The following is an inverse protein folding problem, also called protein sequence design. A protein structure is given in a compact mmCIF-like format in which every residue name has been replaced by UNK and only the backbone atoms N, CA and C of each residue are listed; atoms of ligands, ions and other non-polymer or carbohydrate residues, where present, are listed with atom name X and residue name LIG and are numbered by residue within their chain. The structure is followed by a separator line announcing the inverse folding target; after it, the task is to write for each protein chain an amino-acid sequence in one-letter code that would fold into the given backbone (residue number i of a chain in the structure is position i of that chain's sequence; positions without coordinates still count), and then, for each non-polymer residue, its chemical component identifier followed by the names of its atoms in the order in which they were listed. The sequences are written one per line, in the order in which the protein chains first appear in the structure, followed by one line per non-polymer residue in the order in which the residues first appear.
data_IF_257952937678
#
_entry.id   IF_257952937678
#
_cell.length_a   1.000
_cell.length_b   1.000
_cell.length_c   1.000
_cell.angle_alpha   90.00
_cell.angle_beta   90.00
_cell.angle_gamma   90.00
#
_symmetry.space_group_name_H-M   'P 1'
#
loop_
_entity.id
_entity.type
_entity.pdbx_description
1 polymer ?
#
# COMPACT_ATOMS: atom_id res chain seq x y z
N UNK A 1 17.56 -10.18 -17.46
CA UNK A 1 16.44 -10.57 -16.93
C UNK A 1 14.70 -9.98 -17.46
N UNK A 2 14.11 -11.15 -17.11
CA UNK A 2 12.83 -11.64 -18.02
C UNK A 2 11.79 -10.44 -17.39
N UNK A 3 11.02 -9.55 -18.09
CA UNK A 3 10.39 -8.59 -16.93
C UNK A 3 9.18 -9.07 -16.05
N UNK A 4 8.46 -9.25 -15.08
CA UNK A 4 7.61 -9.76 -14.08
C UNK A 4 6.15 -9.10 -14.85
N UNK A 5 5.48 -10.77 -14.90
CA UNK A 5 4.07 -11.18 -16.23
C UNK A 5 3.30 -11.45 -15.17
N UNK A 6 1.81 -11.07 -15.38
CA UNK A 6 0.61 -12.08 -14.79
C UNK A 6 0.03 -10.54 -13.90
N UNK A 7 -0.94 -11.57 -12.84
CA UNK A 7 -1.63 -10.43 -12.28
C UNK A 7 -1.89 -10.92 -10.67
N UNK A 8 -1.53 -10.67 -9.59
CA UNK A 8 -1.07 -10.47 -8.26
C UNK A 8 -2.24 -9.60 -7.58
N UNK A 9 -2.68 -10.46 -6.51
CA UNK A 9 -3.29 -10.21 -5.54
C UNK A 9 -2.24 -10.48 -4.23
N UNK A 10 -2.41 -9.66 -3.25
CA UNK A 10 -2.16 -9.67 -1.91
C UNK A 10 -2.87 -9.46 -1.08
N UNK A 11 -3.48 -10.35 -0.08
CA UNK A 11 -4.24 -9.51 0.93
C UNK A 11 -3.42 -10.13 2.41
N UNK A 12 -3.56 -9.16 2.87
CA UNK A 12 -3.34 -9.23 4.50
C UNK A 12 -4.16 -9.01 5.40
N UNK A 13 -4.35 -9.63 6.73
CA UNK A 13 -5.02 -9.63 7.71
C UNK A 13 -4.57 -9.11 9.31
N UNK A 14 -4.54 -8.47 9.70
CA UNK A 14 -4.31 -7.80 11.14
C UNK A 14 -5.14 -8.49 12.14
N UNK A 15 -4.38 -8.77 13.01
CA UNK A 15 -4.63 -9.50 14.49
C UNK A 15 -3.99 -8.12 15.48
N UNK A 16 -4.65 -7.45 15.99
CA UNK A 16 -4.05 -6.71 17.46
C UNK A 16 -5.41 -6.74 18.58
N UNK A 17 -4.55 -5.66 19.32
CA UNK A 17 -5.17 -5.67 20.86
C UNK A 17 -5.95 -4.47 20.67
N UNK A 18 -5.41 -3.53 20.36
CA UNK A 18 -5.92 -2.22 20.34
C UNK A 18 -5.74 -1.78 18.60
N UNK A 19 -6.51 -0.80 17.97
CA UNK A 19 -6.92 0.03 17.03
C UNK A 19 -5.47 0.35 16.55
N UNK A 20 -4.66 1.35 17.28
CA UNK A 20 -2.90 1.32 16.97
C UNK A 20 -2.67 1.57 18.18
N UNK A 21 -1.58 0.55 17.99
CA UNK A 21 -0.62 0.21 19.16
C UNK A 21 1.13 0.99 19.03
N UNK A 22 0.57 2.39 19.07
CA UNK A 22 1.86 3.41 18.29
C UNK A 22 3.31 3.09 19.09
N UNK A 23 3.70 2.47 20.33
CA UNK A 23 4.58 2.11 20.63
C UNK A 23 4.48 0.64 21.41
N UNK A 24 5.29 -0.56 22.06
CA UNK A 24 4.47 -1.31 23.21
C UNK A 24 4.16 -1.17 24.48
N UNK A 25 3.78 -0.08 24.90
CA UNK A 25 3.67 0.61 25.96
C UNK A 25 2.58 1.46 26.05
N UNK A 26 1.82 1.87 24.66
CA UNK A 26 0.88 3.01 24.26
C UNK A 26 0.11 2.58 23.31
N UNK A 27 -0.90 2.73 23.16
CA UNK A 27 -2.05 2.54 22.30
C UNK A 27 -3.16 4.08 22.57
N UNK A 28 -3.37 3.74 21.01
CA UNK A 28 -4.43 5.42 20.50
C UNK A 28 -5.47 4.59 19.95
N UNK A 29 -6.79 4.81 20.22
CA UNK A 29 -8.24 4.42 19.51
C UNK A 29 -8.80 2.93 20.71
N UNK A 30 -9.50 2.31 19.63
CA UNK A 30 -10.50 1.28 20.62
C UNK A 30 -9.57 -0.05 21.16
N UNK A 31 -10.15 -0.73 22.08
CA UNK A 31 -9.86 -1.88 22.34
C UNK A 31 -10.77 -2.81 21.60
N UNK A 32 -9.66 -3.79 20.82
CA UNK A 32 -10.49 -4.52 19.46
C UNK A 32 -10.21 -6.04 20.23
N UNK A 33 -10.12 -6.45 21.52
CA UNK A 33 -9.49 -7.59 21.65
C UNK A 33 -11.00 -8.55 21.30
N UNK A 34 -12.37 -8.33 21.62
CA UNK A 34 -13.36 -9.32 21.43
C UNK A 34 -13.31 -9.66 19.81
N UNK A 35 -12.85 -8.56 19.18
CA UNK A 35 -13.41 -8.84 17.74
C UNK A 35 -11.65 -9.46 16.92
N UNK A 36 -10.72 -9.89 17.81
CA UNK A 36 -9.68 -10.68 17.24
C UNK A 36 -9.51 -11.85 17.93
N UNK A 37 -10.71 -12.53 18.49
CA UNK A 37 -10.98 -14.11 18.87
C UNK A 37 -10.72 -14.86 17.77
N UNK A 38 -9.96 -16.07 18.40
CA UNK A 38 -9.89 -17.12 17.09
C UNK A 38 -10.66 -17.70 16.51
N UNK A 39 -11.80 -17.12 16.82
CA UNK A 39 -13.59 -17.70 15.87
C UNK A 39 -13.43 -16.24 14.47
N UNK A 40 -12.67 -14.98 15.08
CA UNK A 40 -12.95 -13.99 14.29
C UNK A 40 -11.74 -14.09 13.19
N UNK A 41 -10.40 -14.70 13.46
CA UNK A 41 -9.25 -14.96 12.98
C UNK A 41 -9.73 -16.36 11.91
N UNK A 42 -10.67 -17.26 12.81
CA UNK A 42 -11.35 -19.01 11.72
C UNK A 42 -11.86 -17.88 10.62
N UNK A 43 -13.00 -17.24 10.71
CA UNK A 43 -13.79 -16.80 9.99
C UNK A 43 -13.57 -16.21 8.44
N UNK A 44 -12.42 -15.17 9.19
CA UNK A 44 -11.72 -14.54 8.45
C UNK A 44 -10.80 -15.44 6.89
N UNK A 45 -10.13 -16.24 7.79
CA UNK A 45 -8.92 -17.53 6.88
C UNK A 45 -10.20 -18.35 6.22
N UNK A 46 -11.38 -19.01 6.68
CA UNK A 46 -12.71 -19.91 5.97
C UNK A 46 -13.13 -18.57 4.64
N UNK A 47 -13.55 -17.47 5.25
CA UNK A 47 -13.54 -16.50 3.97
C UNK A 47 -12.86 -16.30 2.75
N UNK A 48 -11.80 -16.55 2.97
CA UNK A 48 -10.50 -16.03 2.21
C UNK A 48 -10.26 -17.30 1.29
N UNK A 49 -10.46 -18.32 1.85
CA UNK A 49 -10.43 -19.85 1.42
C UNK A 49 -11.44 -20.36 0.48
N UNK A 50 -12.89 -19.85 0.71
CA UNK A 50 -14.29 -19.76 0.15
C UNK A 50 -13.71 -18.90 -1.34
N UNK A 51 -13.47 -17.70 -0.87
CA UNK A 51 -12.81 -16.73 -2.26
C UNK A 51 -12.15 -17.81 -3.15
N UNK A 52 -11.00 -17.78 -2.94
CA UNK A 52 -9.70 -18.35 -3.55
C UNK A 52 -8.76 -19.59 -2.33
N UNK A 53 -9.76 -20.65 -2.97
CA UNK A 53 -9.05 -22.11 -2.17
C UNK A 53 -7.79 -22.33 -2.05
N UNK A 54 -7.09 -22.00 -3.53
CA UNK A 54 -5.57 -22.80 -3.24
C UNK A 54 -4.74 -20.88 -3.13
N UNK A 55 -5.36 -20.26 -2.51
CA UNK A 55 -4.74 -18.48 -2.78
C UNK A 55 -3.56 -18.68 -1.12
N UNK A 56 -3.16 -18.10 -0.63
CA UNK A 56 -2.04 -17.87 0.67
C UNK A 56 -1.92 -16.25 0.93
N UNK A 57 -2.54 -15.85 2.17
CA UNK A 57 -2.27 -14.30 2.51
C UNK A 57 -1.12 -14.19 3.70
N UNK A 58 -1.25 -12.85 3.97
CA UNK A 58 -0.04 -12.61 4.86
C UNK A 58 -1.42 -12.36 6.30
N UNK A 59 -0.61 -12.55 7.79
CA UNK A 59 -0.68 -12.41 8.70
C UNK A 59 -0.34 -10.86 9.45
N UNK A 60 -0.49 -10.21 9.90
CA UNK A 60 0.28 -9.19 10.76
C UNK A 60 -0.36 -9.37 12.22
N UNK A 61 0.35 -9.38 12.23
CA UNK A 61 0.20 -9.68 14.45
C UNK A 61 0.95 -8.18 15.24
N UNK A 62 0.12 -7.46 15.74
CA UNK A 62 0.80 -6.56 17.02
C UNK A 62 1.83 -6.68 18.05
N UNK A 63 2.58 -6.00 18.83
CA UNK A 63 3.03 -6.36 19.87
C UNK A 63 2.33 -6.85 20.86
N UNK A 64 1.28 -6.14 21.17
CA UNK A 64 0.28 -6.65 22.33
C UNK A 64 -0.50 -8.23 21.87
N UNK A 65 -0.46 -8.15 20.76
CA UNK A 65 -1.40 -9.57 20.56
C UNK A 65 0.00 -10.63 20.53
N UNK A 66 0.95 -10.25 20.47
CA UNK A 66 2.60 -11.49 20.27
C UNK A 66 2.52 -11.85 22.07
N UNK A 67 2.37 -11.12 22.93
CA UNK A 67 2.70 -11.13 24.12
C UNK A 67 1.51 -11.07 24.91
N UNK A 68 0.16 -11.08 24.70
CA UNK A 68 -0.91 -11.21 24.89
C UNK A 68 -0.63 -12.36 25.41
N UNK A 69 -1.14 -12.72 27.17
CA UNK A 69 -1.75 -13.81 28.30
C UNK A 69 -2.83 -14.47 28.26
N UNK A 70 -3.85 -13.81 27.75
CA UNK A 70 -4.89 -14.40 27.69
C UNK A 70 -5.03 -15.45 27.00
N UNK A 71 -6.16 -16.59 27.08
CA UNK A 71 -5.86 -18.19 26.55
C UNK A 71 -6.47 -17.51 25.37
N UNK A 72 -7.44 -16.34 24.81
CA UNK A 72 -7.81 -16.00 23.84
C UNK A 72 -6.51 -15.60 22.49
N UNK A 73 -5.71 -14.80 22.89
CA UNK A 73 -4.59 -14.60 22.25
C UNK A 73 -3.27 -15.95 22.32
N UNK A 74 -3.60 -16.72 23.02
CA UNK A 74 -2.23 -17.94 23.13
C UNK A 74 -3.31 -18.96 22.27
N UNK A 75 -4.06 -19.00 21.78
CA UNK A 75 -5.03 -19.88 20.49
C UNK A 75 -4.75 -19.27 19.70
N UNK A 76 -5.15 -17.94 19.75
CA UNK A 76 -4.91 -17.14 18.03
C UNK A 76 -3.71 -17.39 17.02
N UNK A 77 -2.35 -16.98 18.24
CA UNK A 77 -1.01 -17.49 17.95
C UNK A 77 -0.75 -18.86 17.14
N UNK A 78 -1.27 -19.82 18.47
CA UNK A 78 -1.22 -20.96 17.82
C UNK A 78 -1.92 -21.39 15.91
N UNK A 79 -3.13 -21.07 16.13
CA UNK A 79 -4.48 -20.86 15.21
C UNK A 79 -3.44 -20.55 13.80
N UNK A 80 -2.77 -19.01 13.93
CA UNK A 80 -2.44 -18.55 12.81
C UNK A 80 -0.82 -19.20 12.39
N UNK A 81 -0.26 -19.73 13.78
CA UNK A 81 1.20 -20.50 13.08
C UNK A 81 0.73 -21.82 11.90
N UNK A 82 -0.36 -22.48 12.64
CA UNK A 82 -1.17 -23.69 11.88
C UNK A 82 -1.79 -23.64 10.36
N UNK A 83 -2.22 -21.57 10.21
CA UNK A 83 -1.96 -21.70 8.85
C UNK A 83 -1.02 -21.29 8.05
N UNK A 84 0.12 -21.23 9.05
CA UNK A 84 1.22 -21.23 7.83
C UNK A 84 1.55 -23.21 7.00
N UNK A 85 1.56 -23.76 8.43
CA UNK A 85 1.70 -25.11 7.89
C UNK A 85 0.43 -25.89 7.12
N UNK A 86 -0.64 -25.38 7.40
CA UNK A 86 -1.74 -26.17 6.55
C UNK A 86 -1.53 -25.04 5.30
N UNK A 87 -1.30 -24.35 5.08
CA UNK A 87 -1.51 -23.30 3.47
C UNK A 87 -0.73 -22.51 3.22
N UNK A 88 0.44 -22.53 3.90
CA UNK A 88 1.75 -21.72 3.14
C UNK A 88 1.00 -20.29 3.62
N UNK A 89 0.12 -19.44 4.69
CA UNK A 89 0.53 -18.49 4.71
C UNK A 89 1.30 -17.58 5.50
N UNK A 90 1.98 -16.48 4.95
CA UNK A 90 2.53 -15.84 5.64
C UNK A 90 2.22 -15.10 7.31
N UNK A 91 2.71 -15.37 8.12
CA UNK A 91 3.27 -14.88 9.34
C UNK A 91 3.90 -14.17 9.57
N UNK A 92 3.50 -12.54 10.24
CA UNK A 92 4.48 -11.26 10.26
C UNK A 92 4.09 -9.73 11.28
N UNK A 93 4.74 -9.75 11.56
CA UNK A 93 4.71 -8.40 12.28
C UNK A 93 3.82 -7.43 12.10
N UNK A 94 3.30 -6.24 12.49
CA UNK A 94 2.97 -5.31 12.59
C UNK A 94 3.30 -3.88 13.58
N UNK A 95 4.03 -2.73 12.79
CA UNK A 95 4.58 -2.38 14.54
C UNK A 95 3.70 -0.98 14.35
N UNK A 96 3.31 -0.51 15.82
CA UNK A 96 2.55 1.23 15.46
C UNK A 96 1.26 1.06 15.08
N UNK A 97 0.58 -0.11 14.37
CA UNK A 97 -0.63 -0.19 14.45
C UNK A 97 -0.80 0.62 12.80
N UNK A 98 0.31 0.36 11.59
CA UNK A 98 0.72 1.58 10.95
C UNK A 98 1.66 2.52 11.00
N UNK A 99 1.54 3.01 12.24
CA UNK A 99 1.88 4.48 12.38
C UNK A 99 3.00 4.80 13.58
N UNK A 100 3.88 3.95 13.84
CA UNK A 100 4.97 3.59 13.95
C UNK A 100 6.27 4.79 13.92
N UNK A 101 6.60 4.98 13.01
CA UNK A 101 7.58 6.21 12.77
C UNK A 101 6.68 8.01 13.14
N UNK A 102 5.88 7.69 13.63
CA UNK A 102 5.13 8.88 13.83
C UNK A 102 5.15 9.17 15.50
N UNK A 103 5.58 8.13 16.15
CA UNK A 103 4.81 7.70 17.59
C UNK A 103 5.90 7.35 18.04
N UNK A 104 7.37 6.95 17.50
CA UNK A 104 7.88 6.35 18.24
C UNK A 104 9.72 6.51 17.43
N UNK A 105 10.78 6.29 18.22
CA UNK A 105 12.41 6.14 17.86
C UNK A 105 12.57 5.41 16.69
N UNK A 106 13.14 5.54 15.50
CA UNK A 106 13.20 4.75 14.52
C UNK A 106 14.18 3.86 15.31
N UNK A 107 15.05 3.65 16.81
CA UNK A 107 16.03 2.75 17.07
C UNK A 107 14.91 2.09 18.10
N UNK A 108 14.10 2.69 18.54
CA UNK A 108 13.10 1.53 19.31
C UNK A 108 12.38 0.61 18.95
N UNK A 109 11.62 1.36 17.75
CA UNK A 109 10.46 0.26 16.35
C UNK A 109 12.19 -0.62 16.02
N UNK A 110 13.27 -0.28 15.44
CA UNK A 110 13.89 -1.24 15.04
C UNK A 110 14.22 -2.58 16.13
N UNK A 111 14.36 -1.80 17.13
CA UNK A 111 14.21 -3.05 18.74
C UNK A 111 13.32 -4.04 18.20
N UNK A 112 12.16 -3.48 18.44
CA UNK A 112 10.67 -3.75 18.86
C UNK A 112 10.43 -4.67 17.41
N UNK A 113 10.89 -4.05 16.41
CA UNK A 113 10.69 -5.22 14.97
C UNK A 113 11.69 -5.91 15.37
N UNK A 114 13.09 -6.21 15.61
CA UNK A 114 13.98 -7.65 15.90
C UNK A 114 13.06 -8.57 17.22
N UNK A 115 12.58 -7.91 18.27
CA UNK A 115 12.32 -9.12 19.32
C UNK A 115 10.93 -9.21 18.70
N UNK A 116 10.15 -9.05 17.90
CA UNK A 116 8.31 -9.07 17.49
C UNK A 116 9.23 -10.27 16.17
N UNK A 117 10.09 -10.24 15.68
CA UNK A 117 10.24 -11.26 14.30
C UNK A 117 10.61 -12.10 14.66
N UNK A 118 11.88 -12.22 15.95
CA UNK A 118 11.85 -13.73 17.13
C UNK A 118 10.62 -14.13 17.48
N UNK A 119 9.65 -13.47 17.77
CA UNK A 119 8.78 -14.12 18.95
C UNK A 119 7.91 -14.85 17.55
N UNK A 120 7.75 -14.41 16.97
CA UNK A 120 7.39 -14.61 15.72
C UNK A 120 7.91 -16.05 14.80
N UNK A 121 9.44 -16.01 14.86
CA UNK A 121 10.10 -17.17 14.63
C UNK A 121 9.76 -18.35 15.73
N UNK A 122 9.79 -18.25 16.51
CA UNK A 122 10.08 -18.90 17.90
C UNK A 122 8.19 -19.92 17.62
N UNK A 123 7.11 -19.00 17.74
CA UNK A 123 6.02 -18.82 17.59
C UNK A 123 5.28 -19.73 16.38
N UNK A 124 5.95 -19.74 15.08
CA UNK A 124 5.77 -20.76 13.68
C UNK A 124 6.95 -22.16 13.74
N UNK A 125 7.95 -21.83 14.24
CA UNK A 125 8.85 -22.67 14.37
C UNK A 125 9.86 -22.91 13.25
N UNK A 126 10.48 -24.06 13.06
CA UNK A 126 11.13 -24.92 12.44
C UNK A 126 12.41 -23.75 11.29
N UNK A 127 12.73 -23.08 12.09
CA UNK A 127 13.32 -21.93 11.66
C UNK A 127 12.96 -21.08 10.76
N UNK A 128 11.68 -20.87 10.79
CA UNK A 128 10.70 -20.09 10.38
C UNK A 128 11.28 -18.44 10.25
N UNK A 129 10.97 -17.83 8.73
CA UNK A 129 11.18 -16.23 9.09
C UNK A 129 10.10 -15.73 7.96
N UNK A 130 9.83 -14.93 8.77
CA UNK A 130 8.65 -14.32 7.27
C UNK A 130 9.42 -13.14 6.00
N UNK A 131 8.93 -13.23 4.95
CA UNK A 131 9.85 -12.53 3.94
C UNK A 131 8.91 -11.09 3.80
N UNK A 132 8.19 -10.44 4.52
CA UNK A 132 7.97 -9.19 4.88
C UNK A 132 8.02 -8.86 6.49
N UNK A 133 7.87 -7.95 6.34
CA UNK A 133 7.16 -6.42 7.45
C UNK A 133 5.68 -5.73 6.98
N UNK A 134 4.57 -6.03 8.01
CA UNK A 134 3.46 -4.97 7.56
C UNK A 134 3.44 -3.82 8.27
N UNK A 135 4.08 -2.53 7.92
CA UNK A 135 4.23 -1.57 8.30
C UNK A 135 3.28 -0.50 8.55
N UNK A 136 2.58 -0.26 7.47
CA UNK A 136 1.86 0.90 7.03
C UNK A 136 2.87 2.55 6.78
N UNK A 137 3.38 2.48 7.76
CA UNK A 137 4.96 3.76 7.38
C UNK A 137 5.86 2.97 8.15
N UNK A 138 7.15 3.15 7.13
CA UNK A 138 8.92 2.42 7.53
C UNK A 138 9.58 3.50 7.19
N UNK A 139 10.51 4.12 8.29
CA UNK A 139 11.17 5.24 7.66
C UNK A 139 12.71 4.37 6.58
N UNK A 140 13.35 5.21 6.00
CA UNK A 140 14.46 4.73 5.43
C UNK A 140 15.41 3.75 5.59
N UNK A 141 15.52 4.49 7.28
CA UNK A 141 16.61 3.52 7.97
C UNK A 141 16.34 2.20 8.47
N UNK A 142 14.96 1.76 8.91
CA UNK A 142 14.43 0.94 9.32
C UNK A 142 14.08 0.05 8.29
N UNK A 143 13.77 0.45 6.88
CA UNK A 143 13.62 -0.48 5.46
C UNK A 143 15.13 -0.88 5.28
N UNK A 144 16.48 -0.38 5.74
CA UNK A 144 17.31 -0.80 5.09
C UNK A 144 17.86 -1.64 6.14
N UNK A 145 17.62 -1.50 7.43
CA UNK A 145 18.36 -2.53 8.21
C UNK A 145 17.53 -3.95 8.59
N UNK A 146 16.14 -3.84 8.38
CA UNK A 146 15.43 -5.08 7.49
C UNK A 146 16.09 -5.78 6.82
N UNK A 147 16.84 -5.58 5.59
CA UNK A 147 17.29 -5.90 4.76
C UNK A 147 18.51 -6.31 5.13
N UNK A 148 19.64 -5.67 5.76
CA UNK A 148 20.94 -5.52 6.56
C UNK A 148 21.13 -6.65 7.49
N UNK A 149 20.07 -6.23 8.38
CA UNK A 149 20.32 -7.10 9.52
C UNK A 149 19.50 -8.20 10.00
N UNK A 150 18.38 -7.93 9.19
CA UNK A 150 16.95 -9.33 9.48
C UNK A 150 16.98 -10.06 8.24
N UNK A 151 17.52 -10.12 7.43
CA UNK A 151 17.46 -10.63 5.58
C UNK A 151 16.43 -10.69 5.55
N UNK A 152 15.24 -9.57 5.82
CA UNK A 152 13.86 -9.28 5.45
C UNK A 152 13.93 -7.97 3.66
N UNK A 153 13.48 -8.51 2.99
CA UNK A 153 13.74 -7.94 1.89
C UNK A 153 12.29 -6.96 1.05
N UNK A 154 11.65 -7.23 2.30
CA UNK A 154 10.43 -6.95 1.63
C UNK A 154 9.33 -5.67 2.78
N UNK A 155 8.88 -5.14 2.51
CA UNK A 155 7.85 -4.13 3.29
C UNK A 155 6.78 -3.40 3.06
N UNK A 156 5.89 -3.63 3.12
CA UNK A 156 4.52 -2.91 3.47
C UNK A 156 5.07 -1.92 3.97
N UNK A 157 5.43 -0.39 3.33
CA UNK A 157 6.32 0.42 4.05
C UNK A 157 5.99 2.16 4.06
N UNK A 158 4.95 1.87 3.14
CA UNK A 158 4.02 2.70 2.84
C UNK A 158 2.60 3.13 2.67
N UNK A 159 1.40 3.96 2.85
CA UNK A 159 0.25 4.21 2.49
C UNK A 159 0.21 4.84 1.61
N UNK A 160 0.12 4.77 0.02
CA UNK A 160 0.42 5.35 -1.06
C UNK A 160 -1.08 6.29 -1.05
N UNK A 161 -0.10 7.77 -1.12
CA UNK A 161 -1.63 8.56 -1.01
C UNK A 161 -2.41 9.14 0.39
N UNK A 162 -1.83 8.59 1.61
CA UNK A 162 -2.55 8.88 2.69
C UNK A 162 -2.36 10.63 3.29
N UNK A 163 -3.15 11.31 3.29
CA UNK A 163 -3.19 12.93 3.47
C UNK A 163 -4.64 13.66 4.12
N UNK A 164 -4.45 13.60 5.43
CA UNK A 164 -5.14 14.80 5.96
C UNK A 164 -5.96 13.62 6.76
N UNK A 165 -5.96 12.37 7.06
CA UNK A 165 -6.90 10.84 7.69
C UNK A 165 -6.04 10.58 8.53
N UNK A 166 -7.16 9.78 9.74
CA UNK A 166 -6.01 8.99 10.61
C UNK A 166 -5.21 9.14 11.22
N UNK A 167 -3.77 8.94 11.71
CA UNK A 167 -2.96 9.51 12.37
C UNK A 167 -1.73 9.47 11.41
N UNK A 168 -1.21 10.16 9.97
CA UNK A 168 -0.30 9.87 9.59
C UNK A 168 -0.85 10.45 8.19
N UNK A 169 0.37 11.59 7.77
CA UNK A 169 0.39 12.08 6.13
C UNK A 169 2.00 11.21 5.52
N UNK A 170 1.20 10.51 4.44
CA UNK A 170 2.46 10.15 3.65
C UNK A 170 2.20 10.03 2.17
N UNK A 171 1.90 11.31 1.64
CA UNK A 171 1.70 10.91 0.05
C UNK A 171 3.29 11.94 -0.82
N UNK A 172 3.49 11.45 -1.99
CA UNK A 172 4.54 11.89 -2.84
C UNK A 172 5.57 10.59 -2.98
N UNK A 173 4.57 9.62 -2.95
CA UNK A 173 5.21 7.69 -3.36
C UNK A 173 5.01 7.23 -4.37
N UNK A 174 5.66 5.90 -5.29
CA UNK A 174 4.73 5.64 -5.91
C UNK A 174 4.32 4.67 -5.61
N UNK A 175 3.10 4.22 -6.13
CA UNK A 175 2.10 3.47 -5.46
C UNK A 175 2.48 1.79 -5.92
N UNK A 176 2.99 1.54 -7.34
CA UNK A 176 3.92 0.53 -7.39
C UNK A 176 4.74 -0.29 -6.94
N UNK A 177 5.23 -1.54 -6.38
CA UNK A 177 6.85 -1.44 -5.83
C UNK A 177 8.03 -0.71 -6.67
N UNK A 178 8.47 -0.37 -5.61
CA UNK A 178 9.88 0.05 -5.44
C UNK A 178 11.29 0.16 -4.64
N UNK A 179 12.73 0.11 -4.92
CA UNK A 179 13.08 0.58 -3.55
C UNK A 179 13.50 2.06 -3.05
N UNK A 180 13.09 2.06 -1.65
CA UNK A 180 13.31 3.56 -1.72
C UNK A 180 15.06 3.83 -1.28
N UNK A 181 15.13 4.98 -1.25
CA UNK A 181 16.44 5.76 -1.47
C UNK A 181 16.74 6.10 0.00
N UNK A 182 17.56 5.91 1.01
CA UNK A 182 18.22 6.43 2.35
C UNK A 182 17.99 7.46 2.37
N UNK A 183 17.71 8.50 1.91
CA UNK A 183 17.25 10.26 2.05
C UNK A 183 15.61 9.85 2.75
N UNK A 184 14.87 9.05 1.93
CA UNK A 184 13.03 9.32 2.45
C UNK A 184 12.61 7.83 2.08
N UNK A 185 11.83 6.86 2.87
CA UNK A 185 11.00 6.33 2.33
C UNK A 185 10.27 6.33 1.10
N UNK A 186 9.71 7.44 0.38
CA UNK A 186 8.62 7.53 -0.03
C UNK A 186 9.58 7.80 -2.02
N UNK A 187 11.02 8.33 -1.49
CA UNK A 187 11.75 8.47 -2.85
C UNK A 187 12.13 7.19 -3.41
N UNK A 188 11.88 6.70 -4.62
CA UNK A 188 12.73 6.28 -4.91
C UNK A 188 14.30 6.29 -5.14
N UNK A 189 15.23 4.95 -4.74
CA UNK A 189 16.52 5.03 -4.68
C UNK A 189 17.18 5.61 -6.03
N UNK A 190 17.90 6.85 -6.23
CA UNK A 190 18.31 7.51 -7.55
C UNK A 190 19.27 6.18 -8.08
N UNK A 191 20.46 5.35 -7.19
CA UNK A 191 21.28 4.62 -7.61
C UNK A 191 22.46 4.04 -6.37
N UNK A 192 22.97 3.29 -6.38
CA UNK A 192 23.87 2.76 -5.55
C UNK A 192 24.18 3.42 -3.87
N UNK A 193 24.03 4.59 -4.38
CA UNK A 193 24.95 5.50 -2.96
C UNK A 193 23.75 5.60 -2.07
N UNK A 194 22.45 5.65 -2.84
CA UNK A 194 21.05 5.66 -1.71
C UNK A 194 20.41 4.64 -2.02
N UNK A 195 20.71 3.40 -2.59
CA UNK A 195 20.21 2.10 -2.80
C UNK A 195 19.68 1.48 -1.43
N UNK A 196 18.10 1.00 -0.91
CA UNK A 196 18.01 0.23 -0.18
C UNK A 196 17.25 -1.34 -0.58
N UNK A 197 17.99 -2.42 -0.83
CA UNK A 197 17.67 -3.41 -0.84
C UNK A 197 16.44 -4.06 -0.12
N UNK A 198 15.20 -3.45 -0.06
CA UNK A 198 13.92 -3.30 0.77
C UNK A 198 13.03 -2.70 -0.32
N UNK A 199 12.28 -4.08 -0.52
CA UNK A 199 11.18 -3.34 -1.74
C UNK A 199 9.77 -2.85 -1.11
N UNK A 200 9.82 -1.63 -1.32
CA UNK A 200 8.58 -0.77 -0.69
C UNK A 200 7.12 -1.12 -1.47
N UNK A 201 5.90 -1.33 -0.80
CA UNK A 201 5.07 -1.95 -0.97
C UNK A 201 3.82 -0.89 -0.36
N UNK A 202 3.01 -0.71 -1.60
CA UNK A 202 1.79 -0.22 -0.42
C UNK A 202 0.73 -1.49 0.00
N UNK A 203 -0.05 -0.82 0.72
CA UNK A 203 -1.43 -1.62 1.21
C UNK A 203 -2.51 -1.64 1.43
N UNK A 204 -3.26 -0.49 0.62
CA UNK A 204 -4.11 -0.88 -0.05
C UNK A 204 -4.47 0.28 -1.62
N UNK A 205 -4.73 -0.40 -2.21
CA UNK A 205 -5.01 -0.02 -3.55
C UNK A 205 -6.39 0.58 -3.98
N UNK A 206 -5.97 2.27 -4.21
CA UNK A 206 -6.83 3.37 -3.75
C UNK A 206 -7.51 3.31 -5.32
N UNK A 207 -8.52 3.96 -5.65
CA UNK A 207 -9.36 4.43 -7.01
C UNK A 207 -8.43 6.27 -6.80
N UNK A 208 -8.02 6.14 -7.99
CA UNK A 208 -6.98 7.55 -8.08
C UNK A 208 -7.86 8.71 -8.09
N UNK A 209 -9.01 8.69 -8.79
CA UNK A 209 -9.81 9.52 -8.45
C UNK A 209 -10.16 10.21 -7.33
N UNK A 210 -10.77 9.25 -6.46
CA UNK A 210 -10.41 9.61 -4.58
C UNK A 210 -9.68 9.78 -4.30
N UNK A 211 -8.68 9.52 -4.42
CA UNK A 211 -6.93 9.50 -3.75
C UNK A 211 -6.62 10.89 -3.93
N UNK A 212 -6.91 11.40 -4.81
CA UNK A 212 -6.57 12.49 -5.11
C UNK A 212 -6.79 13.94 -3.46
N UNK A 213 -7.97 13.37 -3.22
CA UNK A 213 -8.73 14.46 -1.92
C UNK A 213 -7.69 14.10 -0.61
N UNK A 214 -7.69 15.57 0.05
CA UNK A 214 -7.02 15.66 1.60
C UNK A 214 -8.27 15.09 2.23
N UNK A 215 -7.98 13.82 2.86
CA UNK A 215 -8.81 13.34 3.76
C UNK A 215 -10.36 12.97 3.96
N UNK A 216 -11.35 13.54 4.14
CA UNK A 216 -12.83 13.56 3.90
C UNK A 216 -13.32 14.82 2.61
N UNK A 217 -12.60 15.86 1.90
CA UNK A 217 -12.38 16.80 1.26
C UNK A 217 -14.06 16.40 0.22
N UNK A 218 -15.18 16.90 0.04
CA UNK A 218 -16.27 16.77 -0.91
C UNK A 218 -17.34 15.92 -0.08
N UNK A 219 -16.86 14.74 0.87
CA UNK A 219 -17.98 14.63 1.97
C UNK A 219 -17.89 13.03 1.76
N UNK A 220 -16.93 12.57 0.95
CA UNK A 220 -16.56 11.04 0.90
C UNK A 220 -15.19 10.94 1.57
N UNK A 221 -14.13 9.70 1.91
CA UNK A 221 -13.18 8.92 1.86
C UNK A 221 -12.17 9.22 1.04
N UNK A 222 -10.96 10.00 1.07
CA UNK A 222 -10.18 9.51 0.03
C UNK A 222 -9.30 8.44 -0.03
N UNK A 223 -9.75 7.57 1.15
CA UNK A 223 -8.70 5.91 0.78
C UNK A 223 -9.91 5.38 0.40
N UNK A 224 -10.83 5.12 -0.10
CA UNK A 224 -11.74 4.15 -1.08
C UNK A 224 -10.79 3.80 -2.42
N UNK A 225 -11.44 2.63 -2.54
CA UNK A 225 -10.28 1.59 -3.15
C UNK A 225 -10.86 0.33 -3.00
N UNK A 226 -10.23 -0.18 -2.84
CA UNK A 226 -10.24 -2.12 -2.52
C UNK A 226 -10.70 -2.54 -0.86
N UNK A 227 -10.33 -1.10 0.10
CA UNK A 227 -10.57 -1.29 1.40
C UNK A 227 -12.10 -1.38 1.70
N UNK A 228 -12.16 -2.39 2.29
CA UNK A 228 -13.99 -2.73 2.56
C UNK A 228 -14.53 -1.88 3.95
N UNK A 229 -14.09 -1.06 4.61
CA UNK A 229 -14.84 0.73 5.20
C UNK A 229 -15.11 1.61 4.41
N UNK A 230 -14.33 2.18 3.49
CA UNK A 230 -14.87 2.96 2.52
C UNK A 230 -15.49 2.09 1.40
N UNK A 231 -15.47 1.11 1.27
CA UNK A 231 -17.09 0.34 -0.10
C UNK A 231 -17.76 -0.11 0.65
N UNK A 232 -17.69 -0.82 0.79
CA UNK A 232 -19.07 -1.74 1.50
C UNK A 232 -19.42 -1.36 2.96
N UNK A 233 -18.65 -0.80 3.77
CA UNK A 233 -18.68 0.07 4.53
C UNK A 233 -19.55 1.28 4.62
N UNK A 234 -19.30 2.08 3.58
CA UNK A 234 -19.66 3.37 3.59
C UNK A 234 -21.14 3.28 2.68
N UNK A 235 -20.67 2.78 1.33
CA UNK A 235 -21.81 2.49 0.23
C UNK A 235 -22.61 1.47 0.21
N UNK A 236 -22.45 0.52 1.25
CA UNK A 236 -23.59 -0.53 1.09
C UNK A 236 -22.80 -1.58 0.14
N UNK A 237 -23.40 -3.02 0.27
CA UNK A 237 -23.19 -3.97 -0.43
C UNK A 237 -22.90 -4.05 -1.85
N UNK A 238 -23.86 -3.27 -2.48
CA UNK A 238 -23.99 -3.34 -4.07
C UNK A 238 -23.26 -2.29 -4.20
N UNK A 239 -22.90 -1.07 -4.25
CA UNK A 239 -22.35 -0.04 -4.77
C UNK A 239 -20.81 0.12 -4.25
N UNK A 240 -20.72 -0.52 -2.93
CA UNK A 240 -19.24 -0.89 -2.80
C UNK A 240 -18.87 -2.27 -3.17
N UNK A 241 -19.40 -2.81 -3.31
CA UNK A 241 -18.47 -4.14 -4.64
C UNK A 241 -17.96 -3.81 -5.54
N UNK A 242 -18.93 -3.16 -6.22
CA UNK A 242 -18.84 -2.64 -7.65
C UNK A 242 -17.98 -2.05 -7.53
N UNK A 243 -17.21 -0.90 -6.70
CA UNK A 243 -16.16 -0.15 -6.43
C UNK A 243 -15.27 -1.04 -6.57
N UNK A 244 -15.00 -1.80 -5.64
CA UNK A 244 -13.94 -2.78 -5.34
C UNK A 244 -13.55 -3.40 -6.72
N UNK A 245 -14.25 -3.74 -7.55
CA UNK A 245 -14.39 -4.57 -8.44
C UNK A 245 -13.30 -3.73 -9.72
N UNK A 246 -14.19 -2.67 -9.67
CA UNK A 246 -13.82 -1.58 -10.50
C UNK A 246 -12.27 -0.61 -10.34
N UNK A 247 -11.95 -0.29 -9.11
CA UNK A 247 -10.76 -0.42 -8.64
C UNK A 247 -9.57 -1.56 -8.79
N UNK A 248 -10.47 -2.74 -9.04
CA UNK A 248 -9.21 -4.06 -9.03
C UNK A 248 -8.95 -3.79 -10.87
N UNK A 249 -9.97 -3.33 -11.41
CA UNK A 249 -9.51 -3.06 -13.38
C UNK A 249 -9.08 -2.44 -13.71
N UNK A 250 -8.75 -1.18 -13.33
CA UNK A 250 -7.61 -0.44 -13.07
C UNK A 250 -6.36 -1.14 -13.06
N UNK A 251 -5.83 -2.13 -12.71
CA UNK A 251 -4.36 -2.89 -12.23
C UNK A 251 -4.91 -3.82 -13.29
N UNK A 252 -5.93 -4.56 -12.97
CA UNK A 252 -5.78 -6.00 -13.82
C UNK A 252 -5.75 -6.03 -15.36
N UNK A 253 -6.43 -4.94 -15.85
CA UNK A 253 -6.84 -4.50 -17.16
C UNK A 253 -6.00 -3.81 -17.74
N UNK A 254 -6.48 -2.36 -18.19
CA UNK A 254 -5.29 -1.66 -18.51
C UNK A 254 -4.31 -1.33 -18.32
N UNK A 255 -3.92 -1.41 -16.59
CA UNK A 255 -3.07 -0.98 -15.98
C UNK A 255 -1.45 -2.43 -16.21
N UNK A 256 -2.15 -3.72 -16.47
CA UNK A 256 -2.14 -4.80 -16.47
C UNK A 256 -1.21 -4.63 -18.10
N UNK A 257 -1.99 -4.10 -19.59
CA UNK A 257 -1.30 -4.29 -20.47
C UNK A 257 -0.66 -3.00 -20.69
N UNK A 258 -0.21 -1.82 -19.70
CA UNK A 258 0.59 -0.82 -19.79
C UNK A 258 2.05 -0.87 -18.91
N UNK A 259 2.24 -2.15 -17.88
CA UNK A 259 2.79 -2.08 -17.08
C UNK A 259 3.30 -3.92 -17.28
N UNK A 260 2.80 -4.66 -17.71
CA UNK A 260 3.51 -5.91 -18.04
C UNK A 260 2.98 -6.82 -17.01
N UNK A 261 2.48 -6.33 -15.96
CA UNK A 261 2.13 -7.16 -14.80
C UNK A 261 0.97 -5.89 -13.48
N UNK A 262 -0.51 -6.77 -13.56
CA UNK A 262 -1.13 -5.97 -12.34
C UNK A 262 -0.57 -6.62 -11.20
N UNK A 263 -1.05 -5.65 -10.38
CA UNK A 263 -1.36 -6.25 -8.89
C UNK A 263 -1.92 -5.44 -8.38
N UNK A 264 -2.64 -5.87 -7.30
CA UNK A 264 -3.81 -5.32 -6.05
C UNK A 264 -3.54 -5.56 -4.70
N UNK A 265 -3.24 -4.87 -3.90
CA UNK A 265 -3.17 -5.45 -2.37
C UNK A 265 -4.17 -4.49 -0.94
N UNK A 266 -4.47 -5.43 -0.58
CA UNK A 266 -5.74 -5.05 0.78
C UNK A 266 -4.98 -5.38 1.75
N UNK A 267 -5.04 -4.52 2.91
CA UNK A 267 -5.29 -4.88 4.40
C UNK A 267 -6.44 -5.14 5.24
N UNK A 268 -7.07 -5.93 5.37
CA UNK A 268 -8.44 -6.07 6.09
C UNK A 268 -8.00 -6.56 7.75
N UNK A 269 -8.13 -5.34 8.67
CA UNK A 269 -8.55 -5.83 10.00
C UNK A 269 -9.19 -7.12 10.60
N UNK A 270 -9.27 -7.95 11.53
CA UNK A 270 -9.96 -9.21 11.58
C UNK A 270 -11.05 -8.48 12.17
N UNK A 271 -10.77 -7.38 13.02
CA UNK A 271 -11.73 -6.77 13.66
C UNK A 271 -12.75 -5.83 13.24
N UNK A 272 -12.47 -5.55 11.69
CA UNK A 272 -13.14 -5.05 10.99
C UNK A 272 -14.43 -5.81 10.55
N UNK A 273 -14.25 -7.18 10.17
CA UNK A 273 -15.57 -7.99 9.59
C UNK A 273 -15.37 -7.89 7.96
N UNK A 274 -16.55 -7.44 7.51
CA UNK A 274 -16.79 -7.96 6.50
C UNK A 274 -16.05 -9.41 5.45
N UNK A 275 -16.65 -10.60 6.28
CA UNK A 275 -15.68 -11.88 5.39
C UNK A 275 -16.53 -12.08 4.73
N UNK A 276 -17.74 -12.29 4.26
CA UNK A 276 -18.63 -12.28 3.25
C UNK A 276 -18.24 -11.48 2.02
N UNK A 277 -18.06 -9.91 1.89
CA UNK A 277 -17.80 -9.09 0.75
C UNK A 277 -16.14 -9.90 0.78
N UNK A 278 -15.33 -10.12 1.09
CA UNK A 278 -13.99 -11.00 0.86
C UNK A 278 -13.79 -11.75 -0.11
N UNK A 279 -14.67 -12.70 0.31
CA UNK A 279 -15.24 -13.94 -0.19
C UNK A 279 -15.98 -13.69 -1.88
N UNK A 280 -16.70 -12.92 -1.54
CA UNK A 280 -17.48 -12.33 -2.72
C UNK A 280 -16.57 -11.49 -3.62
N UNK A 281 -15.28 -10.75 -3.38
CA UNK A 281 -14.51 -10.23 -4.12
C UNK A 281 -13.50 -10.91 -4.70
N UNK A 282 -12.35 -12.20 -3.87
CA UNK A 282 -11.79 -13.17 -4.27
C UNK A 282 -12.69 -13.85 -5.33
N UNK A 283 -13.78 -14.16 -5.30
CA UNK A 283 -14.75 -15.20 -6.27
C UNK A 283 -14.78 -14.29 -7.51
N UNK A 284 -15.22 -12.96 -7.47
CA UNK A 284 -15.56 -12.50 -8.85
C UNK A 284 -13.88 -12.08 -9.04
N UNK A 285 -12.70 -12.01 -8.64
CA UNK A 285 -11.73 -11.49 -9.26
C UNK A 285 -11.09 -13.16 -10.11
N UNK A 286 -11.55 -14.18 -9.13
CA UNK A 286 -10.92 -15.18 -10.39
C UNK A 286 -11.82 -15.77 -11.59
N UNK A 287 -13.07 -15.01 -11.23
CA UNK A 287 -14.19 -15.46 -12.15
C UNK A 287 -13.91 -14.30 -13.77
N UNK A 288 -13.41 -13.07 -12.84
CA UNK A 288 -12.94 -12.02 -14.33
C UNK A 288 -11.44 -11.95 -14.46
N UNK A 289 -10.84 -12.31 -14.49
CA UNK A 289 -9.23 -12.70 -14.23
C UNK A 289 -8.31 -13.87 -13.62
N UNK A 290 -8.99 -15.13 -14.34
CA UNK A 290 -8.93 -16.84 -13.80
C UNK A 290 -7.09 -17.08 -13.49
N UNK A 291 -6.24 -16.49 -14.10
CA UNK A 291 -4.88 -16.00 -13.98
C UNK A 291 -4.58 -15.45 -12.84
N UNK A 292 -5.17 -14.46 -12.32
CA UNK A 292 -4.69 -14.35 -11.20
C UNK A 292 -4.03 -15.02 -10.11
N UNK A 293 -2.81 -14.64 -9.42
CA UNK A 293 -1.86 -15.11 -8.58
C UNK A 293 -2.08 -14.47 -7.08
N UNK A 294 -3.08 -15.51 -6.13
CA UNK A 294 -3.47 -14.84 -5.00
C UNK A 294 -2.11 -15.16 -4.07
N UNK A 295 -1.27 -14.81 -3.80
CA UNK A 295 0.21 -14.84 -2.85
C UNK A 295 0.54 -13.77 -1.84
N UNK A 296 1.05 -14.14 -0.73
CA UNK A 296 1.56 -14.01 0.18
C UNK A 296 2.27 -12.38 0.27
N UNK A 297 1.95 -11.34 0.63
CA UNK A 297 2.91 -9.62 0.39
C UNK A 297 4.22 -9.76 0.05
N UNK A 298 4.68 -10.96 1.15
CA UNK A 298 6.30 -11.16 1.24
C UNK A 298 6.77 -11.68 -0.33
N UNK A 299 5.90 -13.35 -1.26
CA UNK A 299 5.93 -13.53 -2.22
C UNK A 299 6.03 -12.98 -3.44
N UNK A 300 5.10 -12.02 -3.32
CA UNK A 300 5.00 -11.00 -4.30
C UNK A 300 6.47 -10.04 -4.53
N UNK A 301 6.67 -9.31 -3.27
CA UNK A 301 7.70 -8.69 -3.33
C UNK A 301 9.20 -9.00 -3.64
N UNK A 302 9.50 -10.44 -3.11
CA UNK A 302 10.31 -11.10 -3.52
C UNK A 302 10.42 -11.89 -4.98
N UNK A 303 9.35 -11.78 -5.51
CA UNK A 303 9.13 -12.17 -7.19
C UNK A 303 9.17 -10.79 -7.96
N UNK A 304 8.82 -9.53 -7.35
CA UNK A 304 9.21 -8.40 -8.11
C UNK A 304 10.67 -8.38 -8.24
N UNK A 305 11.45 -8.64 -7.00
CA UNK A 305 12.75 -7.81 -6.76
C UNK A 305 13.72 -8.88 -7.46
N UNK A 306 12.89 -10.21 -8.00
CA UNK A 306 13.79 -11.08 -8.54
C UNK A 306 13.72 -10.77 -10.35
N UNK A 307 12.36 -9.98 -10.41
CA UNK A 307 12.77 -9.19 -12.08
C UNK A 307 13.15 -7.98 -12.33
N UNK A 308 13.45 -7.20 -11.16
CA UNK A 308 13.71 -5.74 -10.82
C UNK A 308 14.96 -5.73 -9.95
N UNK A 309 15.78 -5.52 -10.48
CA UNK A 309 17.34 -5.57 -9.78
C UNK A 309 17.64 -4.09 -9.05
N UNK A 310 16.65 -3.20 -9.79
CA UNK A 310 16.72 -1.88 -9.35
C UNK A 310 15.85 -0.75 -10.35
N UNK A 311 15.80 0.49 -9.55
CA UNK A 311 14.86 1.16 -10.17
C UNK A 311 14.90 1.43 -11.75
N UNK A 312 16.25 1.70 -12.07
CA UNK A 312 16.40 2.25 -13.23
C UNK A 312 15.66 1.61 -14.34
N UNK A 313 14.75 0.84 -14.44
CA UNK A 313 13.60 0.45 -15.52
C UNK A 313 12.48 0.65 -15.46
N UNK A 314 12.05 1.58 -13.64
CA UNK A 314 10.99 1.79 -13.56
C UNK A 314 10.03 2.63 -14.60
N UNK A 315 8.66 2.15 -14.91
CA UNK A 315 7.96 3.14 -15.77
C UNK A 315 6.65 2.73 -15.60
N UNK A 316 5.45 2.87 -14.37
CA UNK A 316 4.56 2.33 -14.23
C UNK A 316 3.98 3.21 -14.85
N UNK A 317 2.74 3.23 -15.50
CA UNK A 317 1.34 3.95 -16.24
C UNK A 317 0.05 3.13 -15.70
N UNK A 318 -0.99 4.51 -15.25
CA UNK A 318 -2.10 3.99 -15.30
C UNK A 318 -3.50 5.09 -15.80
N UNK A 319 -4.49 4.59 -16.28
CA UNK A 319 -5.79 5.54 -17.00
C UNK A 319 -6.39 5.06 -15.87
N UNK A 320 -7.34 5.95 -15.54
CA UNK A 320 -8.62 5.65 -14.81
C UNK A 320 -10.00 6.33 -15.18
N UNK A 321 -11.09 6.12 -15.25
CA UNK A 321 -12.16 7.13 -15.61
C UNK A 321 -12.91 6.52 -14.19
N UNK A 322 -13.85 7.51 -14.30
CA UNK A 322 -14.66 7.58 -12.62
C UNK A 322 -15.79 6.50 -13.07
N UNK A 323 -15.80 5.89 -11.60
CA UNK A 323 -16.50 4.46 -11.80
C UNK A 323 -18.07 5.51 -11.43
N UNK A 324 -18.34 6.55 -10.30
CA UNK A 324 -19.71 7.30 -10.00
C UNK A 324 -19.46 7.14 -8.78
N UNK A 325 -18.58 6.89 -8.27
CA UNK A 325 -18.90 6.51 -6.86
C UNK A 325 -18.44 7.85 -6.25
N UNK A 326 -18.71 8.16 -4.95
CA UNK A 326 -18.64 9.63 -4.47
C UNK A 326 -16.79 9.81 -4.34
N UNK A 327 -16.63 10.87 -4.69
CA UNK A 327 -15.18 11.28 -5.61
C UNK A 327 -14.51 10.61 -6.70
N UNK A 328 -14.95 9.27 -7.41
CA UNK A 328 -14.97 9.06 -8.49
C UNK A 328 -15.86 9.86 -9.76
N UNK A 329 -15.30 10.72 -10.01
CA UNK A 329 -16.24 11.70 -10.81
C UNK A 329 -16.46 11.30 -12.66
N UNK A 330 -17.57 10.72 -12.73
CA UNK A 330 -17.88 9.73 -14.27
C UNK A 330 -17.29 10.24 -15.37
N UNK A 331 -17.44 12.00 -15.52
CA UNK A 331 -16.64 12.55 -16.55
C UNK A 331 -15.42 12.47 -16.53
N UNK A 332 -14.76 12.68 -15.11
CA UNK A 332 -12.95 12.41 -15.22
C UNK A 332 -12.65 11.68 -15.44
N UNK A 333 -11.10 11.59 -15.79
CA UNK A 333 -10.05 10.71 -16.42
C UNK A 333 -8.90 11.22 -16.09
N UNK A 334 -8.11 10.16 -15.05
CA UNK A 334 -6.96 10.53 -14.67
C UNK A 334 -5.96 9.64 -14.71
N UNK A 335 -4.52 10.00 -15.50
CA UNK A 335 -3.58 9.14 -16.03
C UNK A 335 -2.04 9.20 -14.95
N UNK A 336 -1.59 8.54 -14.63
CA UNK A 336 -0.61 8.60 -14.02
C UNK A 336 0.70 7.48 -14.76
N UNK A 337 1.90 8.52 -14.56
CA UNK A 337 2.98 8.25 -14.82
C UNK A 337 4.10 7.83 -13.47
N UNK A 338 4.80 7.13 -13.44
CA UNK A 338 5.59 6.98 -12.19
C UNK A 338 6.69 6.17 -12.69
N UNK A 339 7.92 6.39 -12.30
CA UNK A 339 9.14 6.35 -12.59
C UNK A 339 10.47 6.81 -11.54
N UNK A 340 11.49 6.45 -11.79
CA UNK A 340 12.60 6.44 -11.19
C UNK A 340 13.23 8.12 -10.82
N UNK A 341 12.32 9.01 -11.36
CA UNK A 341 12.88 10.29 -11.13
C UNK A 341 11.53 10.83 -11.45
N UNK A 342 10.43 10.78 -11.39
CA UNK A 342 9.46 11.62 -10.88
C UNK A 342 8.02 10.50 -11.31
N UNK A 343 6.95 11.50 -10.41
CA UNK A 343 5.15 10.76 -10.94
C UNK A 343 4.97 11.90 -11.11
N UNK A 344 3.85 11.90 -11.95
CA UNK A 344 3.23 12.53 -12.81
C UNK A 344 1.87 11.97 -13.04
N UNK A 345 0.72 13.28 -12.12
CA UNK A 345 -0.58 12.54 -12.49
C UNK A 345 -1.43 14.14 -13.77
N UNK A 346 -2.00 13.45 -14.54
CA UNK A 346 -2.85 14.13 -15.62
C UNK A 346 -4.10 13.90 -15.18
N UNK A 347 -5.17 15.19 -15.21
CA UNK A 347 -6.99 15.20 -15.06
C UNK A 347 -7.12 15.74 -16.47
N UNK A 348 -7.89 15.04 -16.46
CA UNK A 348 -9.15 15.76 -18.01
C UNK A 348 -10.67 15.65 -17.74
N UNK A 349 -11.50 16.09 -17.81
CA UNK A 349 -12.89 16.13 -18.31
C UNK A 349 -12.84 15.08 -20.05
N UNK A 350 -12.89 13.97 -20.55
CA UNK A 350 -12.64 13.48 -21.00
C UNK A 350 -14.60 13.71 -21.69
N UNK A 351 -15.25 13.82 -21.22
CA UNK A 351 -16.73 14.08 -21.86
C UNK A 351 -16.76 15.41 -22.85
N UNK A 352 -15.65 16.36 -22.41
CA UNK A 352 -15.96 17.84 -22.61
C UNK A 352 -14.36 17.76 -23.28
N UNK A 353 -13.82 16.83 -24.18
CA UNK A 353 -12.58 17.10 -24.53
C UNK A 353 -12.02 18.52 -23.94
N UNK A 354 -11.49 18.30 -22.71
CA UNK A 354 -10.92 19.84 -21.74
C UNK A 354 -9.58 18.87 -21.86
N UNK A 355 -8.43 20.22 -21.79
CA UNK A 355 -7.16 20.21 -21.99
C UNK A 355 -6.70 19.29 -20.42
N UNK A 356 -6.03 18.27 -20.69
CA UNK A 356 -5.53 17.60 -19.50
C UNK A 356 -4.42 18.81 -18.73
N UNK A 357 -4.31 18.72 -17.40
CA UNK A 357 -4.21 19.48 -16.01
C UNK A 357 -3.03 18.77 -15.64
N UNK A 358 -2.24 18.91 -15.24
CA UNK A 358 -0.99 18.40 -14.02
C UNK A 358 -1.74 18.93 -13.02
N UNK A 359 -2.11 18.07 -12.13
CA UNK A 359 -2.62 18.11 -10.54
C UNK A 359 -1.28 17.47 -9.67
N UNK A 360 -0.33 16.39 -9.84
CA UNK A 360 0.70 16.32 -9.29
C UNK A 360 1.95 15.97 -10.44
N UNK A 361 2.98 16.50 -9.65
CA UNK A 361 4.25 16.22 -10.50
C UNK A 361 5.53 16.41 -9.03
N UNK A 362 6.08 14.92 -8.72
CA UNK A 362 6.66 15.18 -7.44
C UNK A 362 7.99 14.57 -8.18
N UNK A 363 9.01 15.50 -8.03
CA UNK A 363 10.21 14.99 -8.42
C UNK A 363 11.14 14.35 -7.46
N UNK A 364 11.91 13.24 -7.77
CA UNK A 364 12.71 12.38 -7.02
C UNK A 364 14.23 12.44 -7.13
N UNK A 365 14.56 13.63 -8.34
CA UNK A 365 16.29 13.84 -8.49
C UNK A 365 16.48 14.62 -7.29
N UNK A 366 15.19 15.72 -7.08
CA UNK A 366 15.44 16.52 -5.82
C UNK A 366 16.10 15.48 -4.49
N UNK A 367 16.93 16.10 -3.95
CA UNK A 367 17.22 15.65 -2.24
C UNK A 367 15.83 15.88 -1.44
N UNK A 368 15.88 14.92 -0.79
CA UNK A 368 14.72 14.49 0.29
C UNK A 368 15.20 14.62 1.58
N UNK A 369 14.00 15.05 2.84
CA UNK A 369 14.63 14.20 3.75
C UNK A 369 13.80 14.19 4.81
N UNK A 370 13.54 12.81 5.63
CA UNK A 370 12.69 12.42 6.73
C UNK A 370 12.71 13.48 7.58
N UNK A 371 11.52 13.74 8.46
CA UNK A 371 11.30 14.19 9.75
C UNK A 371 12.52 13.29 10.93
N UNK A 372 12.94 14.57 11.51
CA UNK A 372 14.02 13.73 12.68
C UNK A 372 13.54 13.70 13.97
N UNK A 373 12.37 14.71 13.92
CA UNK A 373 11.27 13.95 15.52
C UNK A 373 9.90 13.66 14.85
N UNK A 374 9.78 13.16 15.92
CA UNK A 374 8.19 12.30 16.21
C UNK A 374 7.05 13.55 15.51
N UNK A 375 6.55 13.27 14.25
CA UNK A 375 5.31 14.02 14.05
C UNK A 375 4.42 13.44 12.55
N UNK A 376 3.22 13.17 12.68
CA UNK A 376 2.09 12.75 12.06
C UNK A 376 2.71 13.06 10.46
N UNK A 377 3.80 14.39 9.58
CA UNK A 377 3.78 14.82 8.49
C UNK A 377 4.95 14.22 8.21
N UNK A 378 5.20 12.94 6.86
CA UNK A 378 5.81 12.21 6.15
C UNK A 378 5.21 12.42 4.65
N UNK A 379 4.96 13.10 3.83
CA UNK A 379 5.05 13.03 2.97
C UNK A 379 6.16 13.95 1.75
N UNK A 380 6.33 13.53 0.81
CA UNK A 380 7.33 13.79 -0.04
C UNK A 380 6.88 14.67 -1.27
N UNK A 381 6.54 16.39 -0.86
CA UNK A 381 5.75 17.33 -1.58
C UNK A 381 6.89 18.06 -1.95
N UNK A 382 6.99 18.63 -3.81
CA UNK A 382 7.19 19.48 -4.31
C UNK A 382 6.93 20.24 -5.32
N UNK A 383 6.88 20.26 -6.51
CA UNK A 383 6.26 21.22 -7.37
C UNK A 383 4.89 21.44 -7.47
N UNK A 384 3.89 19.85 -7.51
CA UNK A 384 3.04 19.92 -7.47
C UNK A 384 2.69 18.60 -6.77
N UNK A 385 1.51 19.06 -5.90
CA UNK A 385 0.96 17.64 -4.91
C UNK A 385 -0.70 17.99 -5.15
N UNK A 386 -1.28 16.96 -5.63
CA UNK A 386 -2.27 15.92 -6.00
C UNK A 386 -3.42 16.83 -4.85
N UNK A 387 -2.84 16.86 -3.74
CA UNK A 387 -3.88 17.05 -2.47
C UNK A 387 -4.56 18.43 -2.91
N UNK A 388 -3.79 19.79 -3.64
CA UNK A 388 -4.25 20.69 -3.68
C UNK A 388 -4.12 21.66 -2.78
N UNK A 389 -3.37 21.55 -1.29
CA UNK A 389 -3.36 22.10 -0.13
C UNK A 389 -2.28 23.34 0.19
N UNK A 390 -1.46 23.44 -0.90
CA UNK A 390 -0.52 24.89 -0.90
C UNK A 390 -1.13 25.60 -2.02
N UNK A 391 -0.78 27.05 -2.45
CA UNK A 391 -0.77 27.70 -3.34
C UNK A 391 -0.60 27.33 -4.63
N UNK A 392 0.56 26.42 -4.62
CA UNK A 392 1.53 26.37 -5.85
C UNK A 392 0.42 25.18 -6.86
N UNK A 393 0.02 24.27 -5.75
CA UNK A 393 -0.62 22.95 -5.98
C UNK A 393 -1.99 23.28 -6.97
N UNK A 394 -2.12 24.84 -7.45
CA UNK A 394 -3.31 24.70 -8.61
C UNK A 394 -2.69 23.93 -9.93
N UNK A 395 -4.06 23.22 -10.45
CA UNK A 395 -3.68 22.41 -11.48
C UNK A 395 -3.38 23.06 -12.54
N UNK A 396 -2.15 23.10 -13.43
CA UNK A 396 -1.65 23.46 -14.88
C UNK A 396 -1.75 22.49 -16.11
N UNK A 397 -1.88 23.67 -17.15
CA UNK A 397 -1.21 22.55 -18.51
C UNK A 397 0.21 22.60 -17.79
N UNK A 398 0.66 20.90 -19.11
CA UNK A 398 2.46 21.01 -19.12
C UNK A 398 3.17 21.65 -19.12
N UNK A 399 2.39 22.50 -20.09
CA UNK A 399 3.71 23.69 -21.07
C UNK A 399 3.52 24.82 -19.92
N UNK A 400 2.82 25.08 -18.86
CA UNK A 400 2.71 26.16 -17.98
C UNK A 400 3.87 25.56 -16.41
N UNK A 401 4.49 24.47 -17.04
CA UNK A 401 5.31 23.96 -15.77
C UNK A 401 6.86 24.81 -16.18
N UNK A 402 7.79 24.57 -15.65
CA UNK A 402 9.49 25.03 -15.70
C UNK A 402 9.95 24.43 -17.05
N UNK A 403 11.00 24.84 -17.65
CA UNK A 403 11.24 24.43 -19.09
C UNK A 403 12.36 23.32 -18.32
N UNK A 404 12.18 23.32 -17.29
CA UNK A 404 13.64 21.95 -16.75
C UNK A 404 12.54 20.87 -16.53
N UNK A 405 11.28 20.97 -15.67
CA UNK A 405 10.49 20.21 -15.56
C UNK A 405 9.80 19.35 -17.08
N UNK A 406 9.14 20.54 -17.61
CA UNK A 406 8.79 19.54 -19.10
C UNK A 406 9.69 19.25 -20.15
N UNK A 407 11.39 19.42 -19.67
CA UNK A 407 12.33 18.56 -20.55
C UNK A 407 12.63 17.22 -19.63
N UNK A 408 12.39 17.26 -18.57
CA UNK A 408 12.35 16.13 -18.16
C UNK A 408 11.39 14.81 -18.17
N UNK A 409 10.19 15.80 -17.96
CA UNK A 409 8.87 14.93 -18.60
C UNK A 409 8.80 14.20 -19.99
N UNK A 410 9.64 14.77 -21.21
CA UNK A 410 9.13 14.80 -22.24
C UNK A 410 10.15 14.31 -22.80
N UNK A 411 11.35 14.27 -22.08
CA UNK A 411 12.39 13.14 -22.59
C UNK A 411 12.02 11.94 -22.06
N UNK A 412 11.15 11.42 -21.20
CA UNK A 412 10.70 10.05 -20.82
C UNK A 412 9.40 9.97 -21.57
N UNK A 413 8.67 10.59 -21.44
CA UNK A 413 6.94 10.55 -21.92
C UNK A 413 6.95 12.04 -23.39
N UNK A 414 7.88 11.57 -24.47
CA UNK A 414 7.87 12.50 -25.52
C UNK A 414 6.29 13.01 -26.44
N UNK A 415 5.66 11.90 -26.25
CA UNK A 415 3.89 12.04 -26.53
C UNK A 415 3.22 13.04 -25.87
N UNK A 416 3.47 13.26 -24.60
CA UNK A 416 2.68 14.36 -23.99
C UNK A 416 3.61 15.42 -24.12
N UNK A 417 4.00 16.02 -24.54
CA UNK A 417 4.38 17.04 -25.77
C UNK A 417 3.29 17.80 -26.76
N UNK A 418 2.71 16.90 -27.12
CA UNK A 418 1.35 17.37 -28.35
C UNK A 418 0.40 17.77 -26.93
N UNK A 419 0.34 17.63 -25.50
CA UNK A 419 -0.66 18.10 -24.56
C UNK A 419 0.11 19.19 -23.89
N UNK A 420 1.08 20.40 -24.74
CA UNK A 420 1.42 21.16 -23.56
C UNK A 420 0.64 22.20 -23.54
#
# INVERSE_FOLDING_TARGET
MSPLQGRFLTHVSVVRVNQIEVTPTRSIGEDEHLDNSPGHIRSRREAFARGCPNGKMTWAISWLALKDDRDEYKQARKLLASYHDRYGDEITFIPGGYFAPMYDTRDHIRQTMHDALGIVSDMVGRGYRPECVVAGFMDAENQRLLSTEEGIHVCQGQIWSQHGIDHGDGDGGICYPYYPSREHYLKPAQGPADFIDCVCLDGWTCDFLTARRDGFQGGFNSRMGVGPIETVGNLGKEVGRKEMMDTTAVHFDRGHALNGFGWVTGIWEVSVGHDEDLTYWLQNIHDRWPDTQVITEGAFGLEWRKHTPSNASLNYRFDEKGTGAPGSEKNLEIEWFMNREFRLALLHDWTKNSPAMAIDFTRYDLKAEEPQGLQREWSLMNVLNQKGMRPQDKPKRLGQLSAEDQRMIFERYPELKSRA
#
